data_IF_400751396313
#
_entry.id   IF_400751396313
#
_cell.length_a   1.000
_cell.length_b   1.000
_cell.length_c   1.000
_cell.angle_alpha   90.00
_cell.angle_beta   90.00
_cell.angle_gamma   90.00
#
_symmetry.space_group_name_H-M   'P 1'
#
loop_
_entity.id
_entity.type
_entity.pdbx_description
1 polymer ?
2 polymer ?
3 polymer ?
4 non-polymer ?
5 water ?
#
loop_
_entity_poly.entity_id
_entity_poly.type
_entity_poly.pdbx_seq_one_letter_code
_entity_poly.pdbx_strand_id
2 'polyribonucleotide' 'GUCCCCAC(PGP)' ?
3 'polyribonucleotide' '(U5P)GUGGGG' ?
#
# COMPACT_ATOMS: atom_id res chain seq x y z
N UNK A 54 -14.05 5.92 17.40
CA UNK A 54 -13.32 4.71 17.91
C UNK A 54 -12.42 4.10 16.83
N UNK A 55 -11.25 4.70 16.66
CA UNK A 55 -10.40 4.33 15.56
C UNK A 55 -9.08 3.76 16.02
N UNK A 56 -8.79 2.56 15.53
CA UNK A 56 -7.42 2.10 15.44
C UNK A 56 -7.17 1.46 14.06
N UNK A 57 -5.91 1.37 13.69
CA UNK A 57 -5.49 0.57 12.58
C UNK A 57 -4.57 -0.47 13.17
N UNK A 58 -4.76 -1.73 12.80
CA UNK A 58 -3.82 -2.78 13.20
C UNK A 58 -2.70 -2.91 12.16
N UNK A 59 -1.47 -3.00 12.62
CA UNK A 59 -0.34 -3.26 11.75
C UNK A 59 0.21 -4.67 12.02
N UNK A 60 0.41 -5.42 10.95
CA UNK A 60 1.06 -6.73 11.06
C UNK A 60 2.22 -6.81 10.07
N UNK A 61 3.37 -7.22 10.60
CA UNK A 61 4.53 -7.48 9.76
C UNK A 61 4.66 -8.98 9.54
N UNK A 62 4.87 -9.36 8.27
CA UNK A 62 5.07 -10.77 7.94
C UNK A 62 6.37 -10.94 7.15
N UNK A 63 7.17 -11.90 7.57
CA UNK A 63 8.43 -12.22 6.90
C UNK A 63 8.23 -13.54 6.18
N UNK A 64 8.06 -13.46 4.87
CA UNK A 64 7.59 -14.59 4.08
C UNK A 64 8.76 -15.55 3.88
N UNK A 65 8.42 -16.81 3.68
CA UNK A 65 9.37 -17.89 3.62
C UNK A 65 9.44 -18.38 2.17
N UNK A 66 10.56 -18.08 1.50
CA UNK A 66 10.76 -18.39 0.08
C UNK A 66 10.74 -19.88 -0.16
N UNK A 67 10.94 -20.68 0.89
CA UNK A 67 10.89 -22.14 0.81
C UNK A 67 9.48 -22.60 0.44
N UNK A 68 8.50 -21.77 0.82
CA UNK A 68 7.08 -22.10 0.68
C UNK A 68 6.55 -21.75 -0.70
N UNK A 69 5.90 -22.72 -1.32
CA UNK A 69 5.29 -22.58 -2.64
C UNK A 69 4.20 -21.52 -2.68
N UNK A 70 3.38 -21.50 -1.63
CA UNK A 70 2.34 -20.49 -1.46
C UNK A 70 2.92 -19.07 -1.32
N UNK A 71 3.89 -18.88 -0.41
CA UNK A 71 4.66 -17.63 -0.37
C UNK A 71 5.20 -17.19 -1.73
N UNK A 72 5.89 -18.10 -2.42
CA UNK A 72 6.49 -17.80 -3.72
C UNK A 72 5.46 -17.38 -4.77
N UNK A 73 4.29 -18.01 -4.71
CA UNK A 73 3.14 -17.64 -5.56
C UNK A 73 2.66 -16.22 -5.27
N UNK A 74 2.42 -15.91 -3.99
CA UNK A 74 1.97 -14.58 -3.61
C UNK A 74 3.03 -13.52 -3.86
N UNK A 75 4.31 -13.87 -3.73
CA UNK A 75 5.40 -12.92 -4.00
C UNK A 75 5.54 -12.60 -5.50
N UNK A 76 5.15 -13.54 -6.37
CA UNK A 76 5.11 -13.30 -7.82
C UNK A 76 3.80 -12.66 -8.33
N UNK A 77 2.72 -12.78 -7.59
CA UNK A 77 1.41 -12.27 -8.03
C UNK A 77 0.62 -11.53 -6.93
N UNK A 78 0.58 -10.19 -7.03
CA UNK A 78 -0.09 -9.28 -6.09
C UNK A 78 -1.52 -9.63 -5.79
N UNK A 79 -2.24 -10.10 -6.80
CA UNK A 79 -3.60 -10.51 -6.61
C UNK A 79 -3.70 -11.83 -5.79
N UNK A 80 -2.73 -12.73 -5.93
CA UNK A 80 -2.72 -13.91 -5.05
C UNK A 80 -2.38 -13.50 -3.61
N UNK A 81 -1.41 -12.60 -3.49
CA UNK A 81 -1.04 -12.05 -2.21
C UNK A 81 -2.26 -11.47 -1.48
N UNK A 82 -3.02 -10.66 -2.20
CA UNK A 82 -4.24 -10.07 -1.66
C UNK A 82 -5.26 -11.09 -1.14
N UNK A 83 -5.50 -12.15 -1.92
CA UNK A 83 -6.35 -13.23 -1.50
C UNK A 83 -5.89 -13.80 -0.16
N UNK A 84 -4.60 -14.09 -0.04
CA UNK A 84 -4.09 -14.67 1.20
C UNK A 84 -4.28 -13.75 2.41
N UNK A 85 -3.99 -12.47 2.22
CA UNK A 85 -4.12 -11.53 3.36
C UNK A 85 -5.58 -11.26 3.77
N UNK A 86 -6.48 -11.31 2.79
CA UNK A 86 -7.90 -11.07 3.02
C UNK A 86 -8.52 -12.10 3.95
N UNK A 87 -7.96 -13.31 3.99
CA UNK A 87 -8.37 -14.29 4.97
C UNK A 87 -8.21 -13.90 6.44
N UNK A 88 -7.23 -13.06 6.76
CA UNK A 88 -7.01 -12.64 8.16
C UNK A 88 -8.18 -11.83 8.68
N UNK A 89 -8.84 -11.13 7.75
CA UNK A 89 -9.92 -10.22 8.09
C UNK A 89 -11.18 -10.46 7.25
N UNK A 90 -11.50 -11.70 6.96
CA UNK A 90 -12.50 -11.95 5.92
C UNK A 90 -13.96 -11.73 6.33
N UNK A 91 -14.29 -12.04 7.59
CA UNK A 91 -15.61 -11.66 8.06
C UNK A 91 -15.76 -10.15 8.06
N UNK A 92 -14.71 -9.43 8.43
CA UNK A 92 -14.80 -7.98 8.48
C UNK A 92 -14.88 -7.40 7.06
N UNK A 93 -14.18 -8.04 6.12
CA UNK A 93 -14.28 -7.68 4.70
C UNK A 93 -15.73 -7.78 4.19
N UNK A 94 -16.42 -8.86 4.55
CA UNK A 94 -17.85 -9.02 4.25
C UNK A 94 -18.75 -7.94 4.88
N UNK A 95 -18.32 -7.39 6.01
CA UNK A 95 -19.13 -6.44 6.78
C UNK A 95 -18.97 -4.99 6.35
N UNK A 96 -18.06 -4.73 5.41
CA UNK A 96 -18.14 -3.53 4.57
C UNK A 96 -17.33 -2.33 5.06
N UNK A 97 -16.74 -2.43 6.25
CA UNK A 97 -16.14 -1.26 6.86
C UNK A 97 -14.64 -1.51 7.09
N UNK A 98 -14.10 -2.47 6.35
CA UNK A 98 -12.68 -2.78 6.40
C UNK A 98 -11.96 -2.21 5.14
N UNK A 99 -10.70 -1.85 5.30
CA UNK A 99 -9.84 -1.44 4.17
C UNK A 99 -8.47 -2.07 4.36
N UNK A 100 -8.34 -3.28 3.81
CA UNK A 100 -7.09 -4.00 3.76
C UNK A 100 -6.06 -3.26 2.87
N UNK A 101 -4.93 -2.92 3.49
CA UNK A 101 -3.81 -2.30 2.80
C UNK A 101 -2.53 -3.05 3.12
N UNK A 102 -1.62 -3.13 2.15
CA UNK A 102 -0.32 -3.76 2.39
C UNK A 102 0.77 -3.20 1.52
N UNK A 103 2.01 -3.41 1.94
CA UNK A 103 3.17 -3.12 1.11
C UNK A 103 4.20 -4.21 1.24
N UNK A 104 4.63 -4.72 0.10
CA UNK A 104 5.69 -5.70 0.02
C UNK A 104 7.03 -5.01 -0.18
N UNK A 105 7.98 -5.35 0.69
CA UNK A 105 9.37 -5.08 0.43
C UNK A 105 10.07 -6.38 -0.01
N UNK A 106 10.37 -6.48 -1.30
CA UNK A 106 10.89 -7.73 -1.87
C UNK A 106 12.29 -8.06 -1.33
N UNK A 107 12.62 -9.34 -1.34
CA UNK A 107 13.90 -9.85 -0.87
C UNK A 107 15.05 -9.27 -1.67
N UNK A 108 16.12 -8.88 -0.97
CA UNK A 108 17.30 -8.25 -1.55
C UNK A 108 18.42 -8.70 -0.66
N UNK A 109 19.42 -9.35 -1.22
CA UNK A 109 20.66 -9.61 -0.51
C UNK A 109 20.39 -10.60 0.62
N UNK A 110 20.65 -10.16 1.85
CA UNK A 110 20.37 -10.98 3.04
C UNK A 110 18.92 -10.85 3.51
N UNK A 111 18.23 -9.82 3.06
CA UNK A 111 16.92 -9.49 3.55
C UNK A 111 15.83 -10.37 2.94
N UNK A 112 15.09 -11.10 3.80
CA UNK A 112 13.96 -11.90 3.32
C UNK A 112 12.82 -10.97 2.78
N UNK A 113 11.78 -11.54 2.15
CA UNK A 113 10.69 -10.64 1.76
C UNK A 113 9.78 -10.27 2.95
N UNK A 114 9.50 -8.97 3.04
CA UNK A 114 8.69 -8.45 4.15
C UNK A 114 7.42 -7.75 3.63
N UNK A 115 6.27 -8.10 4.23
CA UNK A 115 5.00 -7.44 3.93
C UNK A 115 4.50 -6.69 5.15
N UNK A 116 4.19 -5.41 4.99
CA UNK A 116 3.53 -4.71 6.06
C UNK A 116 2.05 -4.66 5.74
N UNK A 117 1.22 -5.13 6.68
CA UNK A 117 -0.20 -5.24 6.47
C UNK A 117 -0.97 -4.35 7.46
N UNK A 118 -1.83 -3.49 6.93
CA UNK A 118 -2.69 -2.67 7.78
C UNK A 118 -4.16 -3.02 7.57
N UNK A 119 -4.85 -3.22 8.68
CA UNK A 119 -6.29 -3.49 8.67
C UNK A 119 -6.95 -2.62 9.76
N UNK A 120 -8.23 -2.34 9.61
CA UNK A 120 -8.94 -1.41 10.50
C UNK A 120 -9.60 -2.18 11.66
N UNK A 121 -9.71 -3.50 11.48
CA UNK A 121 -10.20 -4.43 12.48
C UNK A 121 -9.09 -5.43 12.77
N UNK A 122 -9.23 -6.17 13.85
CA UNK A 122 -8.19 -7.04 14.35
C UNK A 122 -8.06 -8.24 13.43
N UNK A 123 -6.84 -8.53 12.96
CA UNK A 123 -6.63 -9.68 12.09
C UNK A 123 -6.50 -10.98 12.88
N UNK A 124 -6.91 -12.07 12.25
CA UNK A 124 -6.67 -13.40 12.75
C UNK A 124 -5.80 -14.12 11.72
N UNK A 125 -4.50 -14.22 12.05
CA UNK A 125 -3.50 -14.83 11.20
C UNK A 125 -3.32 -16.33 11.49
N UNK A 126 -4.18 -16.85 12.37
CA UNK A 126 -4.22 -18.28 12.66
C UNK A 126 -4.69 -19.05 11.44
N UNK A 127 -5.30 -18.34 10.48
CA UNK A 127 -5.71 -18.93 9.20
C UNK A 127 -4.54 -19.34 8.33
N UNK A 128 -3.41 -18.63 8.41
CA UNK A 128 -2.23 -18.98 7.60
C UNK A 128 -1.65 -20.28 8.12
N UNK A 129 -1.19 -21.13 7.20
CA UNK A 129 -0.27 -22.23 7.55
C UNK A 129 1.09 -21.66 7.88
N UNK A 130 1.85 -22.28 8.75
CA UNK A 130 3.25 -21.86 8.80
C UNK A 130 4.12 -22.68 7.86
N UNK A 131 5.37 -22.26 7.76
CA UNK A 131 6.08 -22.39 6.52
C UNK A 131 5.76 -21.23 5.61
N UNK A 132 4.53 -20.70 5.67
CA UNK A 132 4.18 -19.58 4.81
C UNK A 132 4.94 -18.28 5.17
N UNK A 133 4.95 -17.94 6.46
CA UNK A 133 5.57 -16.73 6.94
C UNK A 133 5.81 -16.76 8.44
N UNK A 134 6.81 -16.00 8.88
CA UNK A 134 6.93 -15.56 10.25
C UNK A 134 6.02 -14.36 10.49
N UNK A 135 5.00 -14.54 11.30
CA UNK A 135 4.03 -13.46 11.57
C UNK A 135 4.46 -12.74 12.84
N UNK A 136 4.72 -11.44 12.76
CA UNK A 136 4.90 -10.66 13.97
C UNK A 136 3.56 -10.39 14.65
N UNK A 137 3.57 -10.25 15.99
CA UNK A 137 2.28 -10.04 16.62
C UNK A 137 1.60 -8.79 16.07
N UNK A 138 0.33 -8.92 15.69
CA UNK A 138 -0.41 -7.75 15.30
C UNK A 138 -0.48 -6.71 16.42
N UNK A 139 -0.37 -5.45 16.06
CA UNK A 139 -0.55 -4.39 17.02
C UNK A 139 -1.47 -3.23 16.51
N UNK A 140 -2.27 -2.64 17.43
CA UNK A 140 -3.13 -1.55 17.08
C UNK A 140 -2.37 -0.24 17.22
N UNK A 141 -2.69 0.71 16.36
CA UNK A 141 -2.06 2.00 16.42
C UNK A 141 -3.12 3.07 16.41
N UNK A 142 -2.84 4.15 17.12
CA UNK A 142 -3.81 5.19 17.33
C UNK A 142 -3.16 6.55 17.06
N UNK A 143 -2.58 6.73 15.87
CA UNK A 143 -1.66 7.88 15.68
C UNK A 143 -2.26 9.20 16.17
N UNK A 144 -1.52 9.91 17.03
CA UNK A 144 -1.94 11.22 17.54
C UNK A 144 -1.38 12.38 16.69
N UNK A 145 -2.17 12.86 15.75
CA UNK A 145 -1.64 13.74 14.72
C UNK A 145 -2.01 15.17 15.04
N UNK A 146 -1.10 16.09 14.77
CA UNK A 146 -1.25 17.47 15.20
C UNK A 146 -0.91 18.41 14.06
N UNK A 147 -1.57 19.58 13.99
CA UNK A 147 -1.24 20.54 12.93
C UNK A 147 0.22 20.98 13.01
N UNK A 148 0.93 20.96 11.88
CA UNK A 148 2.32 21.43 11.87
C UNK A 148 3.34 20.34 12.17
N UNK A 149 2.87 19.24 12.72
CA UNK A 149 3.70 18.10 12.98
C UNK A 149 4.28 17.57 11.67
N UNK A 150 5.60 17.41 11.65
CA UNK A 150 6.26 16.80 10.52
C UNK A 150 6.68 15.34 10.72
N UNK A 151 6.74 14.61 9.62
CA UNK A 151 6.72 13.14 9.63
C UNK A 151 7.49 12.62 8.39
N UNK A 152 8.20 11.51 8.54
CA UNK A 152 8.63 10.73 7.37
C UNK A 152 7.43 9.97 6.81
N UNK A 153 7.47 9.65 5.53
CA UNK A 153 6.44 8.80 4.94
C UNK A 153 7.02 7.81 3.93
N UNK A 154 6.34 6.67 3.79
CA UNK A 154 6.65 5.74 2.72
C UNK A 154 5.34 5.33 2.06
N UNK A 155 5.33 5.26 0.73
CA UNK A 155 4.09 4.97 -0.03
C UNK A 155 4.42 4.44 -1.42
N UNK A 156 4.01 3.21 -1.71
CA UNK A 156 4.00 2.69 -3.09
C UNK A 156 2.60 2.92 -3.61
N UNK A 157 2.50 3.57 -4.78
CA UNK A 157 1.24 4.12 -5.22
C UNK A 157 1.19 4.10 -6.73
N UNK A 158 0.01 4.34 -7.28
CA UNK A 158 -0.16 4.37 -8.73
C UNK A 158 -0.55 5.79 -9.17
N UNK A 159 0.44 6.64 -9.45
CA UNK A 159 0.13 7.98 -9.93
C UNK A 159 -0.38 7.91 -11.37
N UNK A 160 -1.65 8.25 -11.57
CA UNK A 160 -2.40 7.94 -12.79
C UNK A 160 -3.30 9.14 -13.20
N UNK A 161 -3.78 9.15 -14.44
CA UNK A 161 -4.84 10.05 -14.88
C UNK A 161 -5.84 9.29 -15.77
N UNK A 162 -7.09 9.70 -15.77
CA UNK A 162 -8.03 9.29 -16.82
C UNK A 162 -8.10 10.28 -18.01
N UNK A 163 -7.64 9.82 -19.16
CA UNK A 163 -7.56 10.60 -20.37
C UNK A 163 -8.99 11.06 -20.79
N UNK A 164 -9.13 12.35 -21.12
CA UNK A 164 -10.37 12.90 -21.67
C UNK A 164 -10.74 12.22 -22.99
N UNK A 165 -9.74 12.02 -23.86
CA UNK A 165 -10.01 11.64 -25.24
C UNK A 165 -10.56 10.20 -25.34
N UNK A 166 -10.18 9.33 -24.40
CA UNK A 166 -10.43 7.88 -24.54
C UNK A 166 -11.10 7.23 -23.33
N UNK A 167 -11.11 7.94 -22.20
CA UNK A 167 -11.54 7.40 -20.92
C UNK A 167 -10.68 6.30 -20.30
N UNK A 168 -9.46 6.12 -20.79
CA UNK A 168 -8.56 5.15 -20.19
C UNK A 168 -7.79 5.73 -18.98
N UNK A 169 -7.70 4.95 -17.90
CA UNK A 169 -6.79 5.29 -16.82
C UNK A 169 -5.39 4.88 -17.25
N UNK A 170 -4.45 5.83 -17.25
CA UNK A 170 -3.08 5.58 -17.71
C UNK A 170 -2.08 6.12 -16.72
N UNK A 171 -0.84 5.67 -16.81
CA UNK A 171 0.21 6.13 -15.88
C UNK A 171 0.72 7.52 -16.30
N UNK A 172 0.91 8.40 -15.32
CA UNK A 172 1.74 9.60 -15.46
C UNK A 172 3.20 9.25 -15.79
N UNK A 173 3.72 9.91 -16.83
CA UNK A 173 4.94 9.49 -17.55
C UNK A 173 6.20 9.87 -16.79
N UNK A 174 6.27 11.10 -16.30
CA UNK A 174 7.52 11.62 -15.76
C UNK A 174 7.51 11.76 -14.24
N UNK A 175 8.72 11.71 -13.63
CA UNK A 175 8.89 11.95 -12.22
C UNK A 175 8.14 13.19 -11.77
N UNK A 176 8.35 14.33 -12.45
CA UNK A 176 7.69 15.59 -12.06
C UNK A 176 6.18 15.45 -11.95
N UNK A 177 5.53 14.83 -12.93
CA UNK A 177 4.09 14.56 -12.78
C UNK A 177 3.63 13.53 -11.75
N UNK A 178 4.48 12.56 -11.43
CA UNK A 178 4.26 11.65 -10.31
C UNK A 178 4.31 12.36 -8.98
N UNK A 179 5.26 13.28 -8.82
CA UNK A 179 5.26 14.15 -7.63
C UNK A 179 4.05 15.11 -7.60
N UNK A 180 3.69 15.73 -8.71
CA UNK A 180 2.52 16.63 -8.71
C UNK A 180 1.29 15.86 -8.25
N UNK A 181 1.22 14.59 -8.62
CA UNK A 181 0.07 13.78 -8.29
C UNK A 181 0.06 13.46 -6.81
N UNK A 182 1.21 13.05 -6.31
CA UNK A 182 1.38 12.83 -4.88
C UNK A 182 1.02 14.06 -4.07
N UNK A 183 1.60 15.19 -4.43
CA UNK A 183 1.30 16.50 -3.82
C UNK A 183 -0.23 16.73 -3.67
N UNK A 184 -0.99 16.54 -4.76
CA UNK A 184 -2.43 16.78 -4.77
C UNK A 184 -3.24 15.80 -3.89
N UNK A 185 -3.03 14.50 -4.09
CA UNK A 185 -3.72 13.55 -3.23
C UNK A 185 -3.40 13.79 -1.74
N UNK A 186 -2.15 14.14 -1.46
CA UNK A 186 -1.73 14.36 -0.06
C UNK A 186 -2.44 15.57 0.54
N UNK A 187 -2.45 16.68 -0.18
CA UNK A 187 -3.08 17.91 0.29
C UNK A 187 -4.59 17.80 0.50
N UNK A 188 -5.25 17.15 -0.44
CA UNK A 188 -6.66 16.84 -0.32
C UNK A 188 -6.88 15.86 0.80
N UNK A 189 -5.82 15.19 1.22
CA UNK A 189 -5.90 14.21 2.30
C UNK A 189 -5.32 14.72 3.61
N UNK A 190 -5.13 16.04 3.73
CA UNK A 190 -4.87 16.66 5.04
C UNK A 190 -3.38 16.77 5.34
N UNK A 191 -2.56 16.59 4.31
CA UNK A 191 -1.10 16.62 4.44
C UNK A 191 -0.52 17.65 3.49
N UNK A 192 0.78 17.83 3.57
CA UNK A 192 1.49 18.71 2.66
C UNK A 192 2.95 18.21 2.60
N UNK A 193 3.47 18.01 1.39
CA UNK A 193 4.90 17.72 1.26
C UNK A 193 5.74 18.83 1.88
N UNK A 194 6.81 18.46 2.56
CA UNK A 194 7.77 19.44 3.04
C UNK A 194 8.57 19.86 1.82
N UNK A 195 8.83 21.17 1.72
CA UNK A 195 9.65 21.73 0.65
C UNK A 195 11.03 21.97 1.18
N UNK A 196 12.03 21.29 0.61
CA UNK A 196 13.42 21.49 0.98
C UNK A 196 14.10 22.58 0.17
N UNK A 197 15.42 22.66 0.33
CA UNK A 197 16.21 23.68 -0.33
C UNK A 197 16.28 23.51 -1.85
N UNK A 198 16.09 22.28 -2.30
CA UNK A 198 16.39 21.91 -3.69
C UNK A 198 15.16 21.35 -4.38
N UNK A 199 14.00 21.47 -3.71
CA UNK A 199 12.79 20.79 -4.15
C UNK A 199 12.05 20.18 -2.98
N UNK A 200 11.02 19.39 -3.27
CA UNK A 200 10.21 18.75 -2.23
C UNK A 200 10.94 17.59 -1.59
N UNK A 201 10.53 17.25 -0.37
CA UNK A 201 11.15 16.18 0.42
C UNK A 201 10.46 14.88 0.03
N UNK A 202 10.54 14.55 -1.26
CA UNK A 202 10.13 13.24 -1.75
C UNK A 202 11.17 12.67 -2.72
N UNK A 203 11.48 11.40 -2.57
CA UNK A 203 12.35 10.68 -3.51
C UNK A 203 11.54 9.53 -4.15
N UNK A 204 11.73 9.30 -5.44
CA UNK A 204 11.16 8.12 -6.07
C UNK A 204 12.25 7.08 -6.07
N UNK A 205 12.03 6.04 -5.27
CA UNK A 205 13.01 5.00 -5.02
C UNK A 205 12.86 3.91 -6.07
N UNK A 206 11.61 3.70 -6.53
CA UNK A 206 11.23 2.57 -7.37
C UNK A 206 10.07 2.96 -8.26
N UNK A 207 10.15 2.56 -9.53
CA UNK A 207 9.12 2.89 -10.54
C UNK A 207 8.99 1.73 -11.52
N UNK A 208 7.92 0.96 -11.37
CA UNK A 208 7.75 -0.33 -12.05
C UNK A 208 6.32 -0.44 -12.59
N UNK A 209 6.17 -1.28 -13.61
CA UNK A 209 4.92 -1.47 -14.28
C UNK A 209 4.45 -2.85 -13.89
N UNK A 210 3.45 -2.93 -13.00
CA UNK A 210 2.90 -4.22 -12.62
C UNK A 210 2.00 -4.74 -13.73
N UNK A 211 2.24 -5.97 -14.15
CA UNK A 211 1.34 -6.61 -15.10
C UNK A 211 0.95 -7.99 -14.58
N UNK A 212 -0.25 -8.07 -14.04
CA UNK A 212 -0.62 -9.18 -13.17
C UNK A 212 -1.75 -9.94 -13.84
N UNK A 213 -1.51 -11.20 -14.17
CA UNK A 213 -2.54 -12.08 -14.73
C UNK A 213 -3.45 -12.68 -13.69
N UNK A 214 -4.75 -12.52 -13.91
CA UNK A 214 -5.77 -13.21 -13.13
C UNK A 214 -6.13 -14.49 -13.87
N UNK A 215 -6.59 -15.51 -13.13
CA UNK A 215 -7.12 -16.70 -13.79
C UNK A 215 -8.63 -16.62 -13.79
N UNK A 216 -9.27 -17.53 -14.49
CA UNK A 216 -10.64 -17.33 -14.93
C UNK A 216 -11.22 -18.71 -15.17
N UNK A 217 -12.52 -18.86 -14.94
CA UNK A 217 -13.23 -20.08 -15.32
C UNK A 217 -12.44 -21.36 -15.03
N UNK A 218 -12.04 -21.52 -13.77
CA UNK A 218 -11.18 -22.63 -13.38
C UNK A 218 -9.73 -22.25 -13.60
N UNK A 219 -9.12 -22.78 -14.67
CA UNK A 219 -7.72 -22.51 -14.97
C UNK A 219 -7.50 -21.91 -16.38
N UNK A 220 -8.34 -20.95 -16.77
CA UNK A 220 -8.13 -20.21 -18.03
C UNK A 220 -7.44 -18.87 -17.79
N UNK A 221 -6.78 -18.34 -18.82
CA UNK A 221 -6.24 -16.98 -18.83
C UNK A 221 -7.32 -15.90 -18.58
N UNK A 222 -7.19 -15.16 -17.49
CA UNK A 222 -8.07 -14.00 -17.28
C UNK A 222 -7.43 -12.64 -17.60
N UNK A 223 -8.02 -11.59 -17.02
CA UNK A 223 -7.62 -10.21 -17.28
C UNK A 223 -6.17 -9.93 -16.93
N UNK A 224 -5.50 -9.10 -17.72
CA UNK A 224 -4.16 -8.62 -17.38
C UNK A 224 -4.24 -7.27 -16.66
N UNK A 225 -4.01 -7.28 -15.34
CA UNK A 225 -4.07 -6.06 -14.55
C UNK A 225 -2.78 -5.29 -14.74
N UNK A 226 -2.89 -4.10 -15.31
CA UNK A 226 -1.73 -3.31 -15.75
C UNK A 226 -1.77 -2.00 -14.94
N UNK A 227 -0.79 -1.80 -14.06
CA UNK A 227 -0.78 -0.71 -13.12
C UNK A 227 0.66 -0.25 -12.86
N UNK A 228 0.93 1.04 -13.00
CA UNK A 228 2.27 1.55 -12.74
C UNK A 228 2.42 1.79 -11.25
N UNK A 229 3.51 1.28 -10.66
CA UNK A 229 3.77 1.29 -9.22
C UNK A 229 5.05 2.10 -8.94
N UNK A 230 4.91 3.13 -8.10
CA UNK A 230 5.96 4.08 -7.80
C UNK A 230 6.15 4.15 -6.26
N UNK A 231 7.36 3.81 -5.81
CA UNK A 231 7.70 3.91 -4.39
C UNK A 231 8.28 5.28 -4.05
N UNK A 232 7.55 6.00 -3.18
CA UNK A 232 7.93 7.32 -2.67
C UNK A 232 8.43 7.20 -1.24
N UNK A 233 9.45 8.00 -0.91
CA UNK A 233 9.89 8.16 0.46
C UNK A 233 10.25 9.63 0.71
N UNK A 234 9.64 10.25 1.69
CA UNK A 234 10.09 11.58 2.09
C UNK A 234 9.66 12.07 3.43
N UNK A 235 9.40 13.38 3.51
CA UNK A 235 8.89 14.05 4.70
C UNK A 235 7.65 14.91 4.36
N UNK A 236 6.71 14.97 5.32
CA UNK A 236 5.52 15.73 5.11
C UNK A 236 5.11 16.51 6.39
N UNK A 237 4.13 17.39 6.23
CA UNK A 237 3.49 18.06 7.35
C UNK A 237 2.02 17.68 7.49
N UNK A 238 1.60 17.47 8.72
CA UNK A 238 0.17 17.28 9.03
C UNK A 238 -0.52 18.64 8.92
N UNK A 239 -1.46 18.76 7.99
CA UNK A 239 -2.17 20.03 7.85
C UNK A 239 -3.52 20.00 8.59
N UNK A 240 -4.29 18.96 8.36
CA UNK A 240 -5.60 18.78 8.98
C UNK A 240 -5.68 17.37 9.58
N UNK A 241 -5.41 17.24 10.88
CA UNK A 241 -5.39 15.96 11.61
C UNK A 241 -6.54 15.01 11.29
N UNK A 242 -7.77 15.51 11.25
CA UNK A 242 -8.92 14.65 11.00
C UNK A 242 -8.82 14.03 9.61
N UNK A 243 -8.50 14.84 8.59
CA UNK A 243 -8.38 14.36 7.23
C UNK A 243 -7.21 13.39 7.09
N UNK A 244 -6.08 13.74 7.71
CA UNK A 244 -4.86 12.96 7.67
C UNK A 244 -5.12 11.53 8.18
N UNK A 245 -5.87 11.40 9.28
CA UNK A 245 -6.15 10.09 9.83
C UNK A 245 -7.03 9.25 8.89
N UNK A 246 -8.01 9.90 8.29
CA UNK A 246 -8.79 9.28 7.23
C UNK A 246 -7.94 8.81 6.05
N UNK A 247 -6.96 9.62 5.64
CA UNK A 247 -6.05 9.20 4.59
C UNK A 247 -5.23 8.00 5.00
N UNK A 248 -4.74 7.99 6.23
CA UNK A 248 -3.96 6.85 6.68
C UNK A 248 -4.81 5.57 6.69
N UNK A 249 -6.07 5.70 7.13
CA UNK A 249 -6.95 4.55 7.21
C UNK A 249 -7.42 4.13 5.81
N UNK A 250 -7.68 5.08 4.92
CA UNK A 250 -8.31 4.75 3.61
C UNK A 250 -7.34 4.39 2.49
N UNK A 251 -6.13 4.93 2.59
CA UNK A 251 -5.11 4.73 1.55
C UNK A 251 -5.09 5.82 0.50
N UNK A 252 -4.01 5.89 -0.25
CA UNK A 252 -3.86 6.80 -1.40
C UNK A 252 -3.75 6.12 -2.77
N UNK A 253 -4.73 6.39 -3.65
CA UNK A 253 -4.68 6.00 -5.03
C UNK A 253 -5.19 4.61 -5.34
N UNK A 254 -5.20 4.25 -6.64
CA UNK A 254 -5.63 2.94 -7.17
C UNK A 254 -4.70 1.79 -6.76
N UNK A 255 -5.18 0.56 -6.90
CA UNK A 255 -4.35 -0.65 -6.83
C UNK A 255 -4.20 -1.02 -5.38
N UNK A 256 -5.13 -0.57 -4.55
CA UNK A 256 -5.12 -0.97 -3.16
C UNK A 256 -5.15 -2.48 -2.94
N UNK A 257 -5.96 -3.20 -3.72
CA UNK A 257 -5.94 -4.67 -3.70
C UNK A 257 -4.70 -5.26 -4.37
N UNK A 258 -3.71 -4.42 -4.69
CA UNK A 258 -2.48 -4.90 -5.35
C UNK A 258 -1.22 -4.54 -4.58
N UNK A 259 -1.40 -3.99 -3.38
CA UNK A 259 -0.27 -3.64 -2.51
C UNK A 259 0.15 -2.20 -2.75
N UNK A 260 -0.79 -1.37 -3.23
CA UNK A 260 -0.57 0.07 -3.34
C UNK A 260 -1.51 0.83 -2.42
N UNK A 261 -1.12 2.06 -2.09
CA UNK A 261 -1.97 2.99 -1.34
C UNK A 261 -1.71 3.05 0.15
N UNK A 262 -0.88 2.16 0.70
CA UNK A 262 -0.57 2.19 2.13
C UNK A 262 0.41 3.28 2.47
N UNK A 263 -0.10 4.40 2.97
CA UNK A 263 0.74 5.50 3.42
C UNK A 263 1.16 5.25 4.87
N UNK A 264 2.47 4.99 5.04
CA UNK A 264 3.15 4.88 6.33
C UNK A 264 3.87 6.18 6.77
N UNK A 265 3.54 6.65 7.97
CA UNK A 265 4.19 7.84 8.50
C UNK A 265 4.84 7.46 9.83
N UNK A 266 5.89 8.18 10.18
CA UNK A 266 6.63 7.94 11.44
C UNK A 266 7.37 9.23 11.81
N UNK A 267 7.72 9.41 13.10
CA UNK A 267 8.51 10.57 13.46
C UNK A 267 9.93 10.51 12.84
X LIG D 1 -13.54 4.41 8.45
X LIG D 1 -12.23 5.07 8.36
X LIG D 1 -13.52 3.59 9.65
X LIG D 1 -14.60 5.40 8.56
X LIG D 1 -13.84 3.59 7.26
#
# INVERSE_FOLDING_TARGET
MHHHHHHSSGLVPRGSGMKETAAAKFERQHMDSPDLGTDDDDKAMADIGSENLYFQMWLTKLVLNPASRAARRDLANPYEMHRTLSKAVSRALEEGRERLLWRLEPARGLEPPVVLVQTLTEPDWSVLDEGYAQVFPPKPFHPALKPGQRLRFRLRANPAKRLAATGKRVALKTPAEKVAWLERRLEEGGFRLLEGERGPWVQILQDTFLEVRRKKDGEEAGKLLQVQAVLFEGRLEVVDPERALATLRRGVGPGKALGLGLLSVAP
SO4 S O1 O2 O3 O4
#
